data_IF_311478836969
#
_entry.id   IF_311478836969
#
_cell.length_a   1.000
_cell.length_b   1.000
_cell.length_c   1.000
_cell.angle_alpha   90.00
_cell.angle_beta   90.00
_cell.angle_gamma   90.00
#
_symmetry.space_group_name_H-M   'P 1'
#
loop_
_entity.id
_entity.type
_entity.pdbx_description
1 polymer ?
#
# COMPACT_ATOMS: atom_id res chain seq x y z
N UNK A 1 16.75 5.60 4.70
CA UNK A 1 16.44 4.56 4.33
C UNK A 1 17.69 3.80 4.85
N UNK A 2 17.58 2.81 5.57
CA UNK A 2 18.77 1.40 5.97
C UNK A 2 18.58 0.71 5.23
N UNK A 3 19.39 -0.21 5.31
CA UNK A 3 19.47 -1.87 4.46
C UNK A 3 18.08 -2.19 4.33
N UNK A 4 17.51 -2.69 6.26
CA UNK A 4 16.66 -3.08 6.70
C UNK A 4 15.23 -2.92 6.13
N UNK A 5 15.04 -1.57 6.11
CA UNK A 5 13.70 -1.03 5.43
C UNK A 5 13.77 -0.98 3.56
N UNK A 6 14.56 -0.79 3.58
CA UNK A 6 14.85 -1.26 1.65
C UNK A 6 14.86 -2.60 1.54
N UNK A 7 15.10 -3.67 2.26
CA UNK A 7 15.12 -5.19 2.15
C UNK A 7 13.41 -5.41 1.84
N UNK A 8 13.23 -4.73 3.26
CA UNK A 8 11.46 -4.50 3.62
C UNK A 8 10.47 -4.47 2.76
N UNK A 9 11.02 -2.99 1.87
CA UNK A 9 10.31 -2.47 0.67
C UNK A 9 10.02 -3.48 -0.43
N UNK A 10 11.38 -3.68 -0.81
CA UNK A 10 11.25 -4.97 -1.84
C UNK A 10 10.72 -6.17 -1.93
N UNK A 11 10.89 -6.47 -0.63
CA UNK A 11 10.08 -8.35 0.03
C UNK A 11 8.75 -7.54 -0.57
N UNK A 12 7.98 -6.86 -0.03
CA UNK A 12 6.40 -6.34 0.05
C UNK A 12 6.21 -6.14 -1.58
N UNK A 13 6.99 -5.10 -2.52
CA UNK A 13 6.93 -5.21 -4.30
C UNK A 13 7.07 -6.07 -4.57
N UNK A 14 7.91 -7.80 -4.56
CA UNK A 14 7.91 -8.19 -5.09
C UNK A 14 7.00 -9.87 -5.24
N UNK A 15 6.42 -9.44 -3.54
CA UNK A 15 5.50 -10.35 -2.97
C UNK A 15 4.05 -10.09 -3.66
N UNK A 16 3.85 -8.72 -3.74
CA UNK A 16 2.67 -8.04 -5.11
C UNK A 16 2.26 -8.79 -6.22
N UNK A 17 3.24 -9.21 -6.32
CA UNK A 17 3.26 -10.65 -7.67
C UNK A 17 2.28 -11.14 -7.94
N UNK A 18 1.95 -11.72 -6.70
CA UNK A 18 1.29 -13.08 -6.28
C UNK A 18 -0.28 -12.93 -6.15
N UNK A 19 -0.24 -11.51 -5.37
CA UNK A 19 -1.31 -11.39 -4.06
C UNK A 19 -1.62 -9.79 -4.16
N UNK A 20 -2.87 -9.12 -3.97
CA UNK A 20 -3.08 -7.92 -3.75
C UNK A 20 -2.36 -7.71 -2.24
N UNK A 21 -1.89 -6.70 -2.39
CA UNK A 21 -0.92 -5.93 -0.91
C UNK A 21 -2.12 -4.44 -0.85
N UNK A 22 -2.10 -4.34 -0.08
CA UNK A 22 -2.05 -2.88 0.64
C UNK A 22 -1.42 -1.76 1.29
N UNK A 23 -0.98 -0.52 0.37
CA UNK A 23 0.05 0.17 0.95
C UNK A 23 -1.16 0.82 2.21
N UNK A 24 -0.28 0.27 3.02
CA UNK A 24 -0.54 0.76 4.62
C UNK A 24 -0.04 2.21 4.57
N UNK A 25 0.53 2.81 4.33
CA UNK A 25 1.24 4.21 4.48
C UNK A 25 0.16 5.15 3.63
N UNK A 26 -0.55 5.19 2.64
CA UNK A 26 -1.53 5.68 2.35
C UNK A 26 -2.84 5.82 3.41
N UNK A 27 -3.25 4.64 4.02
CA UNK A 27 -4.32 4.48 4.88
C UNK A 27 -3.45 5.09 6.14
N UNK A 28 -2.21 4.99 6.75
CA UNK A 28 -2.22 5.78 7.83
C UNK A 28 -1.79 7.10 7.97
N UNK A 29 -1.70 7.84 6.53
CA UNK A 29 -1.90 9.46 5.95
C UNK A 29 -2.82 10.07 5.86
N UNK A 30 -3.84 9.37 6.56
CA UNK A 30 -5.60 9.91 5.74
C UNK A 30 -5.42 9.72 4.58
N UNK A 31 -5.04 9.30 3.28
CA UNK A 31 -5.44 9.51 1.99
C UNK A 31 -6.07 8.54 1.34
N UNK A 32 -6.77 7.68 2.48
CA UNK A 32 -7.62 6.82 1.71
C UNK A 32 -7.16 5.58 1.79
N UNK A 33 -7.19 4.41 0.69
CA UNK A 33 -6.73 3.14 0.78
C UNK A 33 -5.97 3.01 -0.58
N UNK A 34 -5.10 2.48 -0.96
CA UNK A 34 -4.62 1.64 -2.33
C UNK A 34 -3.92 0.22 -2.39
N UNK A 35 -4.34 -0.37 -3.16
CA UNK A 35 -4.16 -1.93 -3.43
C UNK A 35 -4.04 -2.08 -4.19
N UNK A 36 -3.11 -2.68 -4.59
CA UNK A 36 -2.29 -3.07 -6.19
C UNK A 36 -1.50 -4.79 -5.94
N UNK A 37 -1.42 -5.08 -7.44
CA UNK A 37 -0.91 -6.16 -8.46
C UNK A 37 -0.48 -6.30 -9.04
N UNK A 38 0.97 -6.98 -9.27
CA UNK A 38 1.80 -7.57 -9.93
C UNK A 38 3.74 -6.77 -9.75
N UNK A 39 3.80 -6.82 -8.90
CA UNK A 39 5.11 -6.62 -8.46
C UNK A 39 5.50 -4.74 -8.81
N UNK A 40 6.45 -4.80 -9.51
CA UNK A 40 7.17 -3.68 -10.00
C UNK A 40 6.28 -2.82 -11.16
N UNK A 41 5.91 -3.44 -12.07
CA UNK A 41 4.58 -3.14 -12.64
C UNK A 41 2.83 -3.52 -12.88
N UNK A 42 2.35 -3.06 -12.76
CA UNK A 42 0.44 -4.08 -12.31
C UNK A 42 -0.80 -3.21 -12.60
N UNK A 43 -1.49 -3.26 -11.53
CA UNK A 43 -2.81 -2.76 -11.35
C UNK A 43 -2.88 -2.21 -10.21
N UNK A 44 -3.91 -1.13 -10.10
CA UNK A 44 -4.01 -0.49 -8.94
C UNK A 44 -5.53 -0.64 -8.57
N UNK A 45 -5.83 -0.35 -7.28
CA UNK A 45 -7.48 -0.13 -6.83
C UNK A 45 -6.90 0.90 -6.10
N UNK A 46 -7.68 2.19 -5.75
CA UNK A 46 -7.28 3.24 -4.96
C UNK A 46 -8.78 3.85 -4.75
N UNK A 47 -8.90 4.29 -3.18
CA UNK A 47 -10.04 4.87 -2.88
C UNK A 47 -9.78 5.76 -2.31
N UNK A 48 -10.02 7.16 -2.86
CA UNK A 48 -9.99 8.55 -1.73
C UNK A 48 -10.99 8.62 -0.02
N UNK A 49 -10.48 9.23 0.39
CA UNK A 49 -11.34 9.34 1.60
C UNK A 49 -13.06 10.22 1.70
N UNK A 50 -13.07 10.50 0.32
CA UNK A 50 -14.27 10.88 -0.21
C UNK A 50 -15.29 9.68 -0.84
N UNK A 51 -15.03 8.99 -0.84
CA UNK A 51 -15.50 7.70 -1.60
C UNK A 51 -15.34 7.84 -3.10
N UNK A 52 -14.41 8.71 -4.01
CA UNK A 52 -14.18 8.18 -5.22
C UNK A 52 -13.34 7.03 -5.34
N UNK A 53 -13.75 6.12 -5.89
CA UNK A 53 -13.04 4.34 -6.26
C UNK A 53 -12.04 4.93 -7.83
N UNK A 54 -10.76 4.43 -8.05
CA UNK A 54 -9.96 4.57 -9.35
C UNK A 54 -9.56 3.50 -9.32
N UNK A 55 -9.09 2.90 -10.65
CA UNK A 55 -8.70 1.82 -10.87
C UNK A 55 -7.77 2.27 -12.51
N UNK A 56 -6.79 1.62 -12.20
CA UNK A 56 -5.81 1.76 -13.64
C UNK A 56 -4.56 0.61 -13.71
N UNK A 57 -3.52 1.11 -13.73
CA UNK A 57 -1.89 0.16 -14.42
C UNK A 57 -1.48 1.38 -13.59
N UNK A 58 -0.34 0.62 -13.04
CA UNK A 58 0.92 1.97 -12.46
C UNK A 58 2.49 0.74 -13.26
N UNK A 59 3.69 1.56 -13.29
CA UNK A 59 4.82 0.83 -13.42
C UNK A 59 5.54 1.53 -12.93
N UNK A 60 6.75 0.77 -12.27
CA UNK A 60 8.23 1.53 -11.60
C UNK A 60 8.24 1.23 -9.93
N UNK A 61 7.46 0.38 -9.93
CA UNK A 61 7.22 0.24 -8.42
C UNK A 61 8.58 -0.14 -7.53
N UNK A 62 9.63 0.41 -7.67
CA UNK A 62 10.95 0.08 -7.55
C UNK A 62 11.33 1.30 -6.22
N UNK A 63 11.89 0.80 -5.11
CA UNK A 63 11.34 -0.58 -4.10
C UNK A 63 10.11 -0.23 -3.85
N UNK A 64 9.21 0.77 -3.83
CA UNK A 64 8.23 0.56 -3.37
C UNK A 64 6.95 0.95 -4.39
N UNK A 65 6.28 0.93 -4.18
CA UNK A 65 4.85 1.36 -5.16
C UNK A 65 4.43 3.14 -4.64
N UNK A 66 5.19 3.60 -3.89
CA UNK A 66 5.11 4.88 -3.58
C UNK A 66 5.95 5.75 -5.08
N UNK A 67 7.26 5.16 -5.67
CA UNK A 67 7.83 5.44 -6.87
C UNK A 67 6.88 4.98 -7.97
N UNK A 68 6.34 4.51 -8.25
CA UNK A 68 5.40 4.05 -9.43
C UNK A 68 4.72 5.49 -10.07
N UNK A 69 4.30 5.34 -11.50
CA UNK A 69 3.97 6.06 -12.10
C UNK A 69 2.73 5.47 -12.12
N UNK A 70 1.26 6.30 -11.71
CA UNK A 70 0.00 5.54 -11.76
C UNK A 70 -0.49 6.24 -13.35
N UNK A 71 -1.15 5.68 -14.04
CA UNK A 71 -2.36 5.32 -15.36
C UNK A 71 -3.16 5.14 -14.95
N UNK A 72 -4.49 6.21 -14.85
CA UNK A 72 -6.16 5.74 -14.39
C UNK A 72 -6.86 5.40 -15.44
N UNK A 73 -7.65 4.28 -15.34
CA UNK A 73 -7.95 3.64 -16.22
C UNK A 73 -9.72 3.89 -16.25
N UNK A 74 -10.15 3.80 -15.14
CA UNK A 74 -12.00 4.06 -14.28
C UNK A 74 -11.80 4.86 -13.44
N UNK A 75 -12.73 5.76 -13.20
CA UNK A 75 -13.17 6.56 -12.04
C UNK A 75 -14.87 6.14 -11.65
N UNK A 76 -15.19 5.73 -10.00
CA UNK A 76 -16.02 5.77 -9.76
C UNK A 76 -16.66 6.68 -8.64
N UNK A 77 -17.20 7.59 -8.36
CA UNK A 77 -17.98 7.89 -7.73
C UNK A 77 -18.67 7.35 -6.94
N UNK A 78 -18.90 6.76 -5.73
CA UNK A 78 -19.19 5.57 -4.58
C UNK A 78 -20.00 6.45 -3.54
N UNK A 79 -19.87 8.00 -3.58
CA UNK A 79 -20.53 9.06 -2.34
C UNK A 79 -19.78 8.62 -1.07
N UNK A 80 -19.33 7.34 -0.69
CA UNK A 80 -18.63 7.38 0.88
C UNK A 80 -17.55 6.02 0.64
N UNK A 81 -16.53 6.24 1.64
CA UNK A 81 -15.55 5.14 1.37
C UNK A 81 -16.05 3.71 1.67
N UNK A 82 -17.05 3.59 2.90
CA UNK A 82 -17.25 1.89 2.39
C UNK A 82 -17.84 1.52 1.02
N UNK A 83 -19.04 2.32 1.00
CA UNK A 83 -19.03 2.03 -0.40
C UNK A 83 -18.36 1.84 -1.84
N UNK A 84 -17.14 2.34 -1.60
CA UNK A 84 -15.83 2.58 -2.65
C UNK A 84 -15.52 1.04 -2.18
N UNK A 85 -15.04 0.90 -0.95
CA UNK A 85 -14.29 -0.51 -0.13
C UNK A 85 -15.45 -1.71 -0.89
N UNK A 86 -16.55 -1.69 -0.51
CA UNK A 86 -17.53 -2.41 -1.39
C UNK A 86 -17.29 -2.93 -2.83
N UNK A 87 -17.00 -1.49 -3.50
CA UNK A 87 -16.70 -2.12 -5.27
C UNK A 87 -15.54 -2.11 -5.21
N UNK A 88 -14.60 -2.01 -4.43
CA UNK A 88 -13.07 -2.16 -4.83
C UNK A 88 -13.39 -4.07 -4.58
N UNK A 89 -13.91 -4.63 -3.50
CA UNK A 89 -13.71 -5.84 -3.12
C UNK A 89 -14.70 -6.41 -4.39
N UNK A 90 -15.62 -6.06 -4.70
CA UNK A 90 -16.54 -6.69 -6.29
C UNK A 90 -15.73 -6.53 -7.74
N UNK A 91 -14.75 -5.44 -7.45
CA UNK A 91 -13.57 -5.34 -8.46
C UNK A 91 -12.64 -6.59 -8.37
N UNK A 92 -12.41 -6.69 -7.18
CA UNK A 92 -10.79 -7.68 -6.63
C UNK A 92 -11.14 -9.24 -6.89
N UNK A 93 -12.60 -8.71 -6.60
CA UNK A 93 -13.47 -10.41 -6.78
C UNK A 93 -12.87 -10.95 -4.96
N UNK A 94 -12.95 -12.80 -5.10
CA UNK A 94 -12.41 -13.49 -4.30
C UNK A 94 -11.30 -13.56 -3.94
N UNK A 95 -10.22 -13.41 -4.33
CA UNK A 95 -8.79 -13.27 -4.68
C UNK A 95 -8.25 -11.92 -3.78
N UNK A 96 -8.54 -10.90 -3.80
CA UNK A 96 -8.76 -9.46 -3.50
C UNK A 96 -8.92 -9.86 -2.04
N UNK A 97 -10.26 -9.96 -1.40
CA UNK A 97 -11.03 -10.39 -0.03
C UNK A 97 -9.68 -11.80 0.65
N UNK A 98 -9.54 -12.27 0.12
CA UNK A 98 -9.00 -14.00 0.64
C UNK A 98 -7.08 -12.85 0.93
N UNK A 99 -6.79 -11.99 0.25
CA UNK A 99 -5.05 -11.53 0.16
C UNK A 99 -5.50 -10.42 1.03
N UNK A 100 -6.58 -9.55 1.56
CA UNK A 100 -6.52 -9.09 2.47
C UNK A 100 -6.59 -9.64 3.99
N UNK A 101 -6.64 -10.51 4.26
CA UNK A 101 -6.31 -11.46 5.49
C UNK A 101 -5.28 -12.60 5.69
N UNK A 102 -4.74 -12.42 4.25
CA UNK A 102 -3.93 -13.72 4.43
C UNK A 102 -2.53 -13.12 5.33
N UNK A 103 -1.75 -13.62 5.81
CA UNK A 103 -0.79 -13.53 6.24
C UNK A 103 0.75 -13.16 4.93
N UNK A 104 0.88 -12.14 4.81
CA UNK A 104 2.21 -11.90 4.28
C UNK A 104 3.14 -10.55 4.70
N UNK A 105 4.38 -10.24 3.83
CA UNK A 105 5.10 -9.45 4.24
C UNK A 105 4.54 -7.97 4.65
N UNK A 106 4.34 -7.44 5.28
CA UNK A 106 3.64 -5.76 5.23
C UNK A 106 4.82 -4.64 5.74
N UNK A 107 4.47 -3.21 4.80
CA UNK A 107 4.82 -2.22 5.89
C UNK A 107 4.92 -2.16 7.44
N UNK A 108 5.88 -2.58 7.77
CA UNK A 108 5.97 -2.72 9.14
C UNK A 108 6.88 -1.29 9.31
N UNK A 109 6.43 -0.51 10.72
CA UNK A 109 7.53 0.92 11.10
C UNK A 109 8.80 0.03 11.49
N UNK A 110 9.75 0.15 11.41
CA UNK A 110 10.97 -0.45 12.31
C UNK A 110 11.20 0.94 12.89
N UNK A 111 11.34 0.88 14.07
CA UNK A 111 11.62 1.55 15.30
C UNK A 111 12.76 1.86 15.15
N UNK A 112 13.97 2.52 14.55
CA UNK A 112 15.10 2.44 14.58
C UNK A 112 15.46 2.97 15.98
N UNK A 113 16.24 2.32 17.29
CA UNK A 113 16.17 2.38 18.38
C UNK A 113 17.20 4.06 18.34
N UNK A 114 16.23 4.50 19.44
CA UNK A 114 17.35 5.89 19.78
C UNK A 114 18.73 5.49 19.63
N UNK A 115 19.26 6.00 19.27
CA UNK A 115 21.35 6.01 19.58
C UNK A 115 21.79 5.99 20.52
N UNK A 116 22.66 5.46 21.34
CA UNK A 116 23.00 5.36 22.87
C UNK A 116 23.81 6.55 22.79
N UNK A 117 23.67 7.73 23.36
CA UNK A 117 24.62 8.32 24.08
C UNK A 117 23.79 10.17 23.25
N UNK A 118 22.80 10.27 23.70
CA UNK A 118 22.70 12.00 24.23
C UNK A 118 22.17 11.96 25.71
N UNK A 119 22.85 12.63 26.34
CA UNK A 119 22.28 12.07 28.18
C UNK A 119 21.48 12.95 28.60
N UNK A 120 21.56 12.53 29.73
CA UNK A 120 21.50 13.82 30.84
C UNK A 120 22.19 12.93 32.12
N UNK A 121 23.33 13.74 32.27
CA UNK A 121 24.28 13.59 33.22
C UNK A 121 23.48 14.50 34.56
N UNK A 122 22.70 13.75 35.23
CA UNK A 122 21.84 15.25 36.09
C UNK A 122 23.10 14.32 37.38
N UNK A 123 23.63 15.37 38.12
CA UNK A 123 24.30 15.56 39.41
C UNK A 123 23.33 15.17 40.43
#
# INVERSE_FOLDING_TARGET
>A
MTDAEMRQWLAVTENSRFQWTEDKITSLNGRGALYYFGGEDGIYIRIQPGGELSVGTYKGAFPHIGEALFTRKAVMDCGDFNRAFQKAAQLGGRQFLQDMFSSKPSQEFIEVPAPPGMGMQMM
#
